data_IF_077275968959
#
_entry.id   IF_077275968959
#
_cell.length_a   1.000
_cell.length_b   1.000
_cell.length_c   1.000
_cell.angle_alpha   90.00
_cell.angle_beta   90.00
_cell.angle_gamma   90.00
#
_symmetry.space_group_name_H-M   'P 1'
#
loop_
_entity.id
_entity.type
_entity.pdbx_description
1 polymer ?
#
# COMPACT_ATOMS: atom_id res chain seq x y z
N UNK A 1 7.30 -22.08 16.23
CA UNK A 1 6.54 -21.28 15.79
C UNK A 1 7.65 -20.44 16.62
N UNK A 2 8.26 -19.20 15.33
CA UNK A 2 9.05 -18.16 15.83
C UNK A 2 8.36 -16.85 15.53
N UNK A 3 7.88 -15.89 15.89
CA UNK A 3 7.19 -14.64 15.78
C UNK A 3 8.47 -13.79 15.23
N UNK A 4 8.57 -13.75 14.04
CA UNK A 4 9.88 -13.05 13.16
C UNK A 4 9.53 -11.50 13.60
N UNK A 5 9.91 -11.14 14.46
CA UNK A 5 9.55 -9.58 14.86
C UNK A 5 10.41 -8.84 13.30
N UNK A 6 9.23 -8.79 12.31
CA UNK A 6 9.79 -7.83 11.25
C UNK A 6 9.61 -6.25 11.77
N UNK A 7 10.77 -5.44 12.09
CA UNK A 7 10.35 -4.58 12.82
C UNK A 7 9.87 -3.29 11.87
N UNK A 8 8.88 -2.61 12.37
CA UNK A 8 7.57 -2.28 12.04
C UNK A 8 7.86 -0.75 12.27
N UNK A 9 7.33 0.01 12.04
CA UNK A 9 7.14 1.77 12.49
C UNK A 9 5.94 2.09 12.14
N UNK A 10 5.43 2.29 13.41
CA UNK A 10 3.85 3.07 13.71
C UNK A 10 4.23 4.33 13.76
N UNK A 11 3.12 4.75 12.75
CA UNK A 11 2.82 6.23 12.71
C UNK A 11 1.49 6.60 12.82
N UNK A 12 1.35 8.25 12.88
CA UNK A 12 -0.05 8.63 13.58
C UNK A 12 -0.56 9.19 12.16
N UNK A 13 -2.14 8.97 12.20
CA UNK A 13 -2.73 9.32 10.77
C UNK A 13 -2.92 10.73 11.07
N UNK A 14 -2.71 11.30 9.97
CA UNK A 14 -3.62 13.20 9.46
C UNK A 14 -4.94 13.05 9.39
N UNK A 15 -5.22 12.12 8.36
CA UNK A 15 -6.52 12.42 7.26
C UNK A 15 -6.94 10.75 6.30
N UNK A 16 -7.88 10.23 6.39
CA UNK A 16 -8.29 9.88 5.43
C UNK A 16 -8.35 9.70 4.09
N UNK A 17 -8.48 9.68 3.04
CA UNK A 17 -9.41 9.86 1.84
C UNK A 17 -9.81 8.48 1.12
N UNK A 18 -11.10 7.70 1.68
CA UNK A 18 -11.90 6.75 0.94
C UNK A 18 -11.86 7.25 -0.73
N UNK A 19 -11.97 5.98 -1.49
CA UNK A 19 -12.49 6.54 -2.68
C UNK A 19 -13.96 6.89 -2.91
N UNK A 20 -14.30 8.01 -3.46
CA UNK A 20 -15.31 8.36 -3.54
C UNK A 20 -16.69 7.62 -4.33
N UNK A 21 -16.26 6.66 -5.30
CA UNK A 21 -16.86 5.40 -5.71
C UNK A 21 -16.89 4.07 -4.62
N UNK A 22 -16.58 4.42 -3.69
CA UNK A 22 -15.94 2.89 -3.18
C UNK A 22 -17.46 1.80 -2.66
N UNK A 23 -17.75 1.35 -3.09
CA UNK A 23 -18.56 0.36 -2.65
C UNK A 23 -18.59 -0.86 -1.47
N UNK A 24 -18.78 -0.95 -0.14
CA UNK A 24 -18.38 -2.03 0.67
C UNK A 24 -19.44 -3.05 0.53
N UNK A 25 -20.51 -3.41 -0.03
CA UNK A 25 -21.44 -4.71 -0.85
C UNK A 25 -20.65 -5.34 -1.96
N UNK A 26 -20.31 -4.42 -2.99
CA UNK A 26 -19.37 -5.69 -4.33
C UNK A 26 -17.87 -5.21 -4.11
N UNK A 27 -17.47 -4.81 -2.82
CA UNK A 27 -16.23 -4.31 -2.91
C UNK A 27 -15.19 -3.47 -3.94
N UNK A 28 -16.30 -2.97 -4.92
CA UNK A 28 -16.11 -2.36 -6.39
C UNK A 28 -15.00 -0.79 -5.35
N UNK A 29 -13.97 -0.45 -6.21
CA UNK A 29 -12.91 0.35 -6.19
C UNK A 29 -12.21 1.18 -4.65
N UNK A 30 -11.46 -1.02 -4.05
CA UNK A 30 -11.45 -0.86 -2.52
C UNK A 30 -9.90 -0.27 -2.76
N UNK A 31 -10.02 1.35 -2.90
CA UNK A 31 -8.84 1.85 -2.75
C UNK A 31 -8.79 2.87 -1.84
N UNK A 32 -8.17 3.50 -0.98
CA UNK A 32 -8.01 4.98 0.18
C UNK A 32 -6.75 5.40 0.29
N UNK A 33 -6.60 6.51 0.15
CA UNK A 33 -5.35 7.35 0.88
C UNK A 33 -5.38 7.77 2.01
N UNK A 34 -3.74 7.63 2.74
CA UNK A 34 -3.66 8.49 3.82
C UNK A 34 -2.69 8.67 3.85
N UNK A 35 -3.35 10.17 4.70
CA UNK A 35 -2.16 10.98 4.82
C UNK A 35 -1.72 11.24 6.27
N UNK A 36 -0.31 10.83 6.60
CA UNK A 36 0.26 11.03 7.81
C UNK A 36 0.41 12.29 8.36
N UNK A 37 0.31 12.17 9.76
CA UNK A 37 0.67 13.13 10.47
C UNK A 37 1.84 14.06 10.69
N UNK A 38 3.14 13.19 9.75
CA UNK A 38 4.24 13.19 10.03
C UNK A 38 4.83 12.98 8.40
N UNK A 39 6.28 13.48 7.94
CA UNK A 39 6.49 13.19 6.93
C UNK A 39 7.37 11.77 7.18
N UNK A 40 7.59 10.70 6.91
CA UNK A 40 8.33 9.79 6.39
C UNK A 40 9.67 9.55 5.35
N UNK A 41 10.99 9.54 6.56
CA UNK A 41 11.83 9.17 5.94
C UNK A 41 12.22 8.24 5.59
N UNK A 42 12.66 8.40 4.04
CA UNK A 42 12.61 7.33 3.22
C UNK A 42 14.24 7.11 3.56
N UNK A 43 14.12 5.70 3.64
CA UNK A 43 15.20 5.10 3.98
C UNK A 43 15.34 3.81 3.21
N UNK A 44 16.72 3.18 3.50
CA UNK A 44 17.66 1.55 2.33
C UNK A 44 16.18 0.03 3.10
N UNK A 45 15.15 0.48 4.27
CA UNK A 45 14.53 -0.47 4.35
C UNK A 45 12.43 -0.05 4.25
N UNK A 46 12.44 1.45 4.00
CA UNK A 46 11.17 2.00 4.04
C UNK A 46 11.09 2.03 2.32
N UNK A 47 9.74 0.81 2.24
CA UNK A 47 9.67 1.03 0.38
C UNK A 47 9.70 2.23 0.19
N UNK A 48 9.47 2.65 -0.86
CA UNK A 48 8.78 3.94 -1.83
C UNK A 48 7.77 3.10 -3.13
N UNK A 49 6.73 3.33 -2.60
CA UNK A 49 5.57 2.97 -3.89
C UNK A 49 5.52 3.83 -4.83
N UNK A 50 5.61 2.91 -5.95
CA UNK A 50 5.61 3.35 -7.68
C UNK A 50 4.08 3.54 -7.64
N UNK A 51 3.74 4.27 -8.25
CA UNK A 51 2.33 4.04 -8.82
C UNK A 51 2.56 3.71 -10.45
N UNK A 52 2.27 2.76 -10.98
CA UNK A 52 2.32 2.34 -12.14
C UNK A 52 1.92 3.37 -13.25
N UNK A 53 2.51 3.44 -13.71
CA UNK A 53 2.08 4.27 -15.17
C UNK A 53 1.00 3.85 -15.76
N UNK A 54 0.56 3.86 -16.87
CA UNK A 54 -0.78 3.11 -17.17
C UNK A 54 -1.50 2.35 -17.78
N UNK A 55 -0.01 2.24 -18.23
CA UNK A 55 0.27 1.61 -19.98
C UNK A 55 0.75 -0.39 -20.35
N UNK A 56 1.60 -0.82 -19.39
CA UNK A 56 2.42 -2.23 -19.51
C UNK A 56 0.91 -3.39 -18.89
N UNK A 57 0.22 -3.85 -19.84
CA UNK A 57 -0.02 -5.14 -19.09
C UNK A 57 0.74 -5.86 -18.77
N UNK A 58 1.15 -6.56 -17.81
CA UNK A 58 2.78 -7.05 -17.28
C UNK A 58 2.69 -8.47 -17.97
N UNK A 59 3.59 -9.07 -19.31
CA UNK A 59 3.46 -9.87 -20.16
C UNK A 59 3.40 -11.15 -19.36
N UNK A 60 2.59 -12.16 -20.32
CA UNK A 60 2.10 -12.87 -19.77
C UNK A 60 3.01 -13.82 -19.30
N UNK A 61 2.97 -14.41 -17.95
CA UNK A 61 4.03 -15.18 -16.87
C UNK A 61 4.68 -14.57 -15.98
N UNK A 62 4.75 -13.20 -15.53
CA UNK A 62 5.44 -12.04 -15.02
C UNK A 62 4.56 -12.60 -13.52
N UNK A 63 4.71 -13.17 -12.36
CA UNK A 63 4.47 -13.46 -11.07
C UNK A 63 4.17 -12.50 -10.36
N UNK A 64 3.01 -11.60 -9.77
CA UNK A 64 3.62 -10.44 -8.76
C UNK A 64 3.97 -11.43 -7.68
N UNK A 65 5.06 -10.74 -7.16
CA UNK A 65 5.50 -11.19 -5.90
C UNK A 65 3.99 -10.07 -4.65
N UNK A 66 3.22 -11.34 -4.38
CA UNK A 66 2.95 -10.75 -3.19
C UNK A 66 2.80 -11.05 -1.82
N UNK A 67 3.54 -9.52 -1.69
CA UNK A 67 4.12 -9.66 -0.12
C UNK A 67 3.14 -9.46 0.84
N UNK A 68 2.62 -10.48 1.92
CA UNK A 68 1.73 -10.48 2.77
C UNK A 68 2.40 -9.50 3.83
N UNK A 69 1.16 -8.51 4.13
CA UNK A 69 1.05 -7.91 5.59
C UNK A 69 1.56 -8.65 6.58
#
# INVERSE_FOLDING_TARGET
MLDEQVPHFDMNLELIFPHPEYNGTTIANDIALIKLAEQVQLGPNQATVICPETVVSPPAGDTPRKVGL
#
